data_IF_834434572279
#
_entry.id   IF_834434572279
#
_cell.length_a   1.000
_cell.length_b   1.000
_cell.length_c   1.000
_cell.angle_alpha   90.00
_cell.angle_beta   90.00
_cell.angle_gamma   90.00
#
_symmetry.space_group_name_H-M   'P 1'
#
loop_
_entity.id
_entity.type
_entity.pdbx_description
1 polymer ?
#
# COMPACT_ATOMS: atom_id res chain seq x y z
N UNK A 1 16.17 20.08 4.55
CA UNK A 1 15.12 20.25 5.19
C UNK A 1 14.18 19.65 4.02
N UNK A 2 13.96 18.48 3.36
CA UNK A 2 13.37 18.26 2.24
C UNK A 2 11.90 18.56 2.20
N UNK A 3 11.45 18.89 0.73
CA UNK A 3 9.97 19.67 0.22
C UNK A 3 9.03 18.83 1.65
N UNK A 4 9.10 17.52 1.72
CA UNK A 4 8.48 16.83 2.00
C UNK A 4 8.12 17.01 3.98
N UNK A 5 9.28 17.94 4.04
CA UNK A 5 9.25 18.33 5.78
C UNK A 5 8.13 19.49 5.90
N UNK A 6 7.86 20.18 4.42
CA UNK A 6 6.70 21.46 4.41
C UNK A 6 5.79 21.01 4.41
N UNK A 7 5.62 19.68 3.88
CA UNK A 7 3.93 19.08 3.53
C UNK A 7 3.24 18.84 5.12
N UNK A 8 1.85 18.90 4.76
CA UNK A 8 0.86 18.90 5.90
C UNK A 8 0.40 17.48 5.65
N UNK A 9 0.46 16.89 6.95
CA UNK A 9 0.09 15.70 7.37
C UNK A 9 -1.76 15.57 7.06
N UNK A 10 -1.97 14.33 6.53
CA UNK A 10 -3.22 13.97 6.13
C UNK A 10 -3.69 13.04 6.72
N UNK A 11 -4.75 12.66 7.43
CA UNK A 11 -5.45 11.70 7.74
C UNK A 11 -6.57 11.11 6.56
N UNK A 12 -5.87 10.43 5.72
CA UNK A 12 -6.17 9.78 4.39
C UNK A 12 -7.45 9.02 4.68
N UNK A 13 -7.66 7.96 5.79
CA UNK A 13 -8.25 7.22 6.60
C UNK A 13 -9.85 8.01 6.62
N UNK A 14 -9.78 8.81 7.58
CA UNK A 14 -10.69 9.92 7.98
C UNK A 14 -11.79 10.31 6.47
N UNK A 15 -10.81 10.53 5.22
CA UNK A 15 -11.81 10.90 4.12
C UNK A 15 -12.57 9.51 3.19
N UNK A 16 -11.95 8.46 3.87
CA UNK A 16 -12.09 7.16 2.89
C UNK A 16 -14.18 6.88 2.56
N UNK A 17 -14.66 6.77 1.51
CA UNK A 17 -15.93 6.13 1.38
C UNK A 17 -16.49 5.48 2.61
N UNK A 18 -17.84 5.87 2.95
CA UNK A 18 -18.45 4.99 3.83
C UNK A 18 -18.72 3.39 3.40
N UNK A 19 -18.62 2.95 1.93
CA UNK A 19 -19.31 1.82 1.28
C UNK A 19 -17.68 1.43 1.12
N UNK A 20 -16.43 1.99 1.14
CA UNK A 20 -14.89 1.10 1.23
C UNK A 20 -14.91 -0.03 1.85
N UNK A 21 -15.39 -0.28 3.03
CA UNK A 21 -15.30 -1.80 3.24
C UNK A 21 -15.97 -2.55 3.10
N UNK A 22 -17.20 -2.26 2.28
CA UNK A 22 -18.34 -3.07 1.70
C UNK A 22 -17.59 -3.33 0.07
N UNK A 23 -17.15 -2.70 -0.51
CA UNK A 23 -16.59 -2.64 -1.78
C UNK A 23 -15.11 -3.22 -2.20
N UNK A 24 -14.56 -3.21 -1.23
CA UNK A 24 -13.43 -3.53 -1.09
C UNK A 24 -13.39 -5.81 -1.08
N UNK A 25 -14.54 -5.87 -0.59
CA UNK A 25 -14.68 -6.98 0.07
C UNK A 25 -15.80 -7.60 -0.87
N UNK A 26 -16.63 -6.87 -1.30
CA UNK A 26 -17.57 -7.71 -2.65
C UNK A 26 -17.29 -8.88 -3.93
N UNK A 27 -18.12 -9.49 -4.01
CA UNK A 27 -17.69 -10.77 -4.78
C UNK A 27 -17.56 -10.36 -6.32
N UNK A 28 -18.05 -8.89 -6.45
CA UNK A 28 -17.83 -8.47 -8.10
C UNK A 28 -16.53 -7.80 -7.91
N UNK A 29 -15.81 -8.11 -9.05
CA UNK A 29 -13.89 -7.77 -9.08
C UNK A 29 -13.92 -6.27 -9.24
N UNK A 30 -14.79 -5.81 -10.17
CA UNK A 30 -14.84 -4.12 -10.15
C UNK A 30 -15.31 -3.31 -8.99
N UNK A 31 -16.25 -3.53 -8.41
CA UNK A 31 -16.16 -3.07 -7.28
C UNK A 31 -15.04 -3.19 -6.01
N UNK A 32 -14.53 -3.97 -5.94
CA UNK A 32 -12.99 -3.87 -5.43
C UNK A 32 -11.84 -3.36 -6.20
N UNK A 33 -12.22 -3.42 -7.11
CA UNK A 33 -11.06 -2.37 -8.18
C UNK A 33 -11.56 -0.63 -8.05
N UNK A 34 -12.61 -0.43 -7.92
CA UNK A 34 -12.95 0.78 -7.64
C UNK A 34 -12.82 1.56 -6.56
N UNK A 35 -12.92 0.52 -5.20
CA UNK A 35 -12.81 0.44 -3.94
C UNK A 35 -11.55 0.81 -3.96
N UNK A 36 -10.55 0.25 -4.52
CA UNK A 36 -8.82 0.57 -4.23
C UNK A 36 -8.38 1.65 -4.99
N UNK A 37 -9.45 1.90 -6.31
CA UNK A 37 -8.62 3.11 -7.24
C UNK A 37 -9.25 4.76 -6.19
N UNK A 38 -10.24 4.38 -5.34
CA UNK A 38 -10.76 5.77 -4.78
C UNK A 38 -9.29 5.70 -3.54
N UNK A 39 -9.03 4.84 -3.01
CA UNK A 39 -7.81 5.02 -2.08
C UNK A 39 -7.26 5.43 -3.00
N UNK A 40 -6.12 4.86 -3.72
CA UNK A 40 -5.06 5.02 -4.53
C UNK A 40 -5.30 6.17 -4.84
N UNK A 41 -6.60 7.24 -5.25
CA UNK A 41 -6.64 8.80 -5.87
C UNK A 41 -6.42 9.23 -4.53
N UNK A 42 -7.03 9.23 -3.26
CA UNK A 42 -6.39 9.61 -1.72
C UNK A 42 -4.79 10.09 -1.57
N UNK A 43 -4.40 8.51 -1.75
CA UNK A 43 -2.89 8.86 -1.43
C UNK A 43 -2.22 9.00 -2.45
N UNK A 44 -2.50 9.45 -4.11
CA UNK A 44 -1.56 9.87 -4.83
C UNK A 44 -2.12 11.54 -4.05
N UNK A 45 -3.30 12.35 -4.17
CA UNK A 45 -3.38 13.61 -3.86
C UNK A 45 -2.52 14.27 -2.22
N UNK A 46 -2.44 13.59 -1.19
CA UNK A 46 -1.61 13.48 0.02
C UNK A 46 -0.53 13.03 -0.31
N UNK A 47 0.80 13.90 -0.54
CA UNK A 47 2.26 12.79 -0.34
C UNK A 47 2.56 12.53 1.02
N UNK A 48 2.07 13.37 2.14
CA UNK A 48 2.40 13.07 3.70
C UNK A 48 1.30 12.82 4.39
N UNK A 49 1.72 11.34 5.35
CA UNK A 49 0.11 11.16 5.87
C UNK A 49 0.38 10.89 7.14
N UNK A 50 -0.81 11.04 8.02
CA UNK A 50 -0.60 11.41 9.18
C UNK A 50 -0.35 10.40 10.12
N UNK A 51 0.76 10.65 10.97
CA UNK A 51 1.39 9.33 11.87
C UNK A 51 0.78 9.72 12.94
N UNK A 52 -0.52 10.11 13.34
CA UNK A 52 -1.32 9.84 14.34
C UNK A 52 -2.42 9.02 14.20
N UNK A 53 -2.78 8.71 12.76
CA UNK A 53 -3.81 7.74 12.53
C UNK A 53 -2.94 6.07 12.23
N UNK A 54 -4.21 5.18 12.50
CA UNK A 54 -3.66 3.50 12.62
C UNK A 54 -3.88 3.05 11.35
N UNK A 55 -3.02 3.17 10.49
CA UNK A 55 -2.95 2.43 9.16
C UNK A 55 -2.57 0.48 9.21
N UNK A 56 -2.51 -0.06 10.87
CA UNK A 56 -2.51 -1.16 10.70
C UNK A 56 -3.21 -2.11 9.90
N UNK A 57 -4.66 -1.97 10.17
CA UNK A 57 -5.91 -2.84 9.65
C UNK A 57 -6.03 -2.41 7.81
N UNK A 58 -5.91 -1.35 7.33
CA UNK A 58 -5.59 -1.10 5.77
C UNK A 58 -4.65 -1.78 5.21
N UNK A 59 -3.58 -1.62 5.93
CA UNK A 59 -2.53 -2.38 4.97
C UNK A 59 -2.40 -3.64 5.71
N UNK A 60 -3.33 -4.54 6.55
CA UNK A 60 -3.20 -5.80 6.50
C UNK A 60 -4.25 -6.55 5.40
N UNK A 61 -4.91 -5.47 5.14
CA UNK A 61 -6.28 -5.74 3.92
C UNK A 61 -5.73 -5.74 2.50
N UNK A 62 -5.09 -4.14 2.63
CA UNK A 62 -4.40 -4.67 1.52
C UNK A 62 -3.72 -5.47 0.89
N UNK A 63 -2.37 -5.85 1.99
CA UNK A 63 -1.90 -7.26 1.90
C UNK A 63 -2.79 -8.84 1.52
N UNK A 64 -3.61 -8.94 1.74
CA UNK A 64 -4.96 -9.80 2.10
C UNK A 64 -5.24 -9.69 0.80
N UNK A 65 -5.58 -8.51 0.34
CA UNK A 65 -5.82 -8.43 -1.61
C UNK A 65 -5.04 -9.02 -2.51
N UNK A 66 -3.65 -8.24 -2.26
CA UNK A 66 -2.42 -8.78 -2.57
C UNK A 66 -2.20 -10.20 -2.86
N UNK A 67 -2.12 -10.99 -1.62
CA UNK A 67 -1.87 -12.12 -1.57
C UNK A 67 -3.11 -13.14 -2.40
N UNK A 68 -4.65 -12.77 -1.93
CA UNK A 68 -5.40 -13.79 -2.29
C UNK A 68 -6.41 -13.64 -3.24
N UNK A 69 -6.68 -12.18 -3.82
CA UNK A 69 -7.48 -11.53 -5.02
C UNK A 69 -6.66 -12.15 -6.18
N UNK A 70 -7.68 -12.71 -7.31
CA UNK A 70 -7.75 -14.00 -8.49
C UNK A 70 -7.45 -12.71 -9.57
N UNK A 71 -8.33 -11.69 -9.43
CA UNK A 71 -7.94 -10.33 -11.02
C UNK A 71 -6.85 -9.55 -10.37
N UNK A 72 -5.83 -9.93 -11.48
CA UNK A 72 -4.77 -9.27 -11.33
C UNK A 72 -4.40 -7.38 -11.32
N UNK A 73 -5.98 -6.90 -11.63
CA UNK A 73 -5.83 -5.36 -11.82
C UNK A 73 -6.21 -4.63 -10.25
N UNK A 74 -6.69 -5.68 -9.80
CA UNK A 74 -7.66 -5.67 -8.12
C UNK A 74 -5.47 -5.72 -7.26
N UNK A 75 -5.27 -6.64 -7.53
CA UNK A 75 -3.41 -7.19 -6.57
C UNK A 75 -3.13 -5.92 -7.13
N UNK A 76 -3.06 -5.58 -8.47
CA UNK A 76 -1.94 -4.49 -8.64
C UNK A 76 -2.33 -3.33 -7.91
N UNK A 77 -3.61 -2.76 -8.01
CA UNK A 77 -3.78 -1.92 -7.32
C UNK A 77 -3.86 -1.77 -5.53
N UNK A 78 -3.81 -2.44 -5.39
CA UNK A 78 -3.00 -3.13 -3.86
C UNK A 78 -1.84 -2.48 -3.68
N UNK A 79 -0.94 -3.07 -4.64
CA UNK A 79 0.47 -2.96 -4.42
C UNK A 79 0.80 -1.69 -4.45
N UNK A 80 0.05 -1.19 -5.51
CA UNK A 80 -0.01 0.61 -5.73
C UNK A 80 -0.20 1.28 -4.40
N UNK A 81 -1.36 0.80 -3.80
CA UNK A 81 -1.22 2.06 -2.31
C UNK A 81 -0.45 1.53 -1.56
N UNK A 82 -0.24 -0.18 -0.96
CA UNK A 82 0.97 -0.38 -0.09
C UNK A 82 2.13 0.73 -0.27
N UNK A 83 2.66 0.98 -1.80
CA UNK A 83 3.64 1.46 -2.20
C UNK A 83 3.48 3.36 -1.21
N UNK A 84 2.26 3.83 -1.82
CA UNK A 84 1.67 5.07 -1.18
C UNK A 84 2.13 5.07 0.19
N UNK A 85 1.37 4.15 0.65
CA UNK A 85 1.17 4.47 2.36
C UNK A 85 2.71 3.86 2.71
N UNK A 86 3.77 3.67 2.00
CA UNK A 86 5.10 3.28 2.21
C UNK A 86 5.65 4.44 2.37
N UNK A 87 5.72 5.25 1.37
CA UNK A 87 6.36 6.25 0.89
C UNK A 87 5.94 7.70 1.78
N UNK A 88 4.61 7.40 2.00
CA UNK A 88 3.93 8.80 2.91
C UNK A 88 4.53 8.64 4.38
N UNK A 89 4.22 7.41 4.24
CA UNK A 89 4.75 7.51 6.20
C UNK A 89 6.00 7.32 6.43
N UNK A 90 6.68 7.03 5.47
CA UNK A 90 8.45 6.82 5.81
C UNK A 90 8.57 5.55 6.53
N UNK A 91 9.52 6.22 7.76
CA UNK A 91 10.01 5.61 8.80
C UNK A 91 8.93 4.79 9.71
N UNK A 92 7.48 5.58 9.67
CA UNK A 92 6.82 5.10 10.27
C UNK A 92 5.88 3.65 9.32
N UNK A 93 6.34 3.53 8.39
CA UNK A 93 5.62 2.13 8.17
C UNK A 93 6.58 0.95 8.35
N UNK A 94 7.99 1.40 9.14
CA UNK A 94 8.82 -0.04 9.32
C UNK A 94 8.01 -1.15 9.93
N UNK A 95 7.24 -1.23 10.77
CA UNK A 95 7.26 -2.20 11.50
C UNK A 95 5.94 -3.13 10.58
N UNK A 96 5.66 -2.44 9.68
CA UNK A 96 4.47 -3.42 8.88
C UNK A 96 5.69 -3.91 7.88
N UNK A 97 6.85 -3.57 7.62
CA UNK A 97 7.46 -4.21 6.82
C UNK A 97 7.30 -5.73 6.62
N UNK A 98 7.92 -6.33 7.64
CA UNK A 98 8.04 -7.52 8.13
C UNK A 98 6.91 -8.45 7.53
N UNK A 99 5.45 -7.83 7.81
CA UNK A 99 4.27 -8.34 7.15
C UNK A 99 3.93 -8.37 5.64
N UNK A 100 4.63 -7.07 5.14
CA UNK A 100 4.04 -6.79 3.74
C UNK A 100 5.30 -7.77 2.80
N UNK A 101 6.56 -7.96 2.87
CA UNK A 101 7.70 -8.35 2.00
C UNK A 101 7.17 -9.48 1.73
N UNK A 102 7.25 -10.47 2.59
CA UNK A 102 6.78 -12.20 2.28
C UNK A 102 5.80 -12.20 1.05
N UNK A 103 4.78 -11.38 1.08
CA UNK A 103 3.94 -11.49 0.30
C UNK A 103 4.13 -10.71 -0.59
N UNK A 104 4.97 -9.58 -0.94
CA UNK A 104 5.55 -9.37 -2.08
C UNK A 104 6.47 -10.00 -3.19
N UNK A 105 7.14 -10.42 -2.32
CA UNK A 105 7.45 -11.59 -3.02
C UNK A 105 7.35 -13.45 -3.51
N UNK A 106 6.40 -13.48 -2.60
CA UNK A 106 5.45 -14.80 -3.21
C UNK A 106 4.73 -13.92 -4.64
N UNK A 107 4.34 -12.73 -4.68
CA UNK A 107 3.40 -12.89 -5.85
C UNK A 107 4.84 -11.71 -6.95
N UNK A 108 5.90 -12.25 -7.06
CA UNK A 108 6.85 -12.12 -7.67
C UNK A 108 6.73 -13.30 -8.88
N UNK A 109 6.27 -14.24 -9.00
CA UNK A 109 6.07 -15.40 -8.96
C UNK A 109 4.94 -15.14 -10.75
N UNK A 110 3.81 -13.95 -10.33
CA UNK A 110 3.62 -13.36 -11.77
C UNK A 110 4.74 -12.72 -12.25
N UNK A 111 4.33 -12.74 -13.65
CA UNK A 111 5.43 -12.42 -14.94
C UNK A 111 4.77 -11.04 -15.66
N UNK A 112 3.55 -10.65 -15.74
CA UNK A 112 3.08 -9.97 -16.20
C UNK A 112 3.27 -8.43 -16.17
N UNK A 113 3.75 -7.33 -16.64
CA UNK A 113 3.89 -6.13 -16.22
C UNK A 113 2.76 -5.65 -15.13
N UNK A 114 1.56 -5.72 -15.86
CA UNK A 114 0.42 -5.04 -14.88
C UNK A 114 0.74 -5.36 -13.51
N UNK A 115 1.11 -6.45 -12.76
CA UNK A 115 1.08 -6.60 -11.54
C UNK A 115 3.06 -6.69 -11.46
N UNK A 116 4.12 -7.24 -12.36
CA UNK A 116 5.06 -7.08 -11.86
C UNK A 116 5.78 -5.93 -11.39
N UNK A 117 5.29 -4.90 -11.95
CA UNK A 117 5.77 -3.07 -12.28
C UNK A 117 5.25 -2.67 -10.58
N UNK A 118 4.13 -2.86 -10.67
CA UNK A 118 3.72 -2.18 -9.32
C UNK A 118 4.79 -3.16 -7.67
N UNK A 119 4.60 -3.99 -8.34
CA UNK A 119 5.26 -5.11 -7.20
C UNK A 119 6.71 -4.59 -7.00
N UNK A 120 7.72 -4.16 -7.74
CA UNK A 120 8.72 -3.91 -7.81
C UNK A 120 8.57 -2.20 -7.11
N UNK A 121 7.98 -1.46 -7.89
CA UNK A 121 7.61 0.10 -6.97
C UNK A 121 7.38 -0.18 -5.49
N UNK A 122 6.46 -1.38 -5.40
CA UNK A 122 6.08 -1.44 -3.92
C UNK A 122 7.03 -2.27 -2.89
N UNK A 123 7.87 -2.85 -3.44
CA UNK A 123 9.19 -3.31 -2.95
C UNK A 123 9.94 -2.33 -2.62
N UNK A 124 11.08 -1.56 -3.70
CA UNK A 124 11.21 -0.28 -3.59
C UNK A 124 11.31 0.82 -2.56
N UNK A 125 9.76 1.25 -2.24
CA UNK A 125 9.08 2.22 -0.87
C UNK A 125 9.27 1.40 -0.15
N UNK A 126 8.89 0.12 0.40
CA UNK A 126 9.23 -0.80 1.36
C UNK A 126 10.48 -0.59 2.19
N UNK A 127 11.36 -0.94 1.02
CA UNK A 127 12.99 -1.07 1.70
C UNK A 127 13.36 0.18 1.87
N UNK A 128 12.47 1.74 1.78
CA UNK A 128 13.24 3.04 1.63
C UNK A 128 12.82 3.32 3.39
N UNK A 129 11.96 2.65 3.76
CA UNK A 129 11.33 2.34 4.88
C UNK A 129 11.86 1.98 6.21
N UNK A 130 13.10 1.04 5.60
CA UNK A 130 13.63 0.23 7.09
C UNK A 130 15.09 0.18 6.76
N UNK A 131 15.92 1.61 6.32
CA UNK A 131 17.23 1.76 6.12
C UNK A 131 18.19 1.48 7.11
N UNK A 132 17.74 0.84 8.29
CA UNK A 132 18.79 0.43 9.48
C UNK A 132 19.28 -1.39 10.03
N UNK A 133 17.90 -1.89 9.85
CA UNK A 133 17.17 -3.06 10.70
C UNK A 133 17.07 -4.13 9.44
N UNK A 134 16.63 -4.23 8.37
CA UNK A 134 16.24 -5.44 7.70
C UNK A 134 18.14 -5.40 6.66
N UNK A 135 18.95 -5.04 6.38
CA UNK A 135 20.21 -5.52 5.67
C UNK A 135 21.31 -5.72 6.29
N UNK A 136 21.16 -5.61 7.82
CA UNK A 136 22.53 -5.98 8.41
C UNK A 136 23.04 -6.87 8.65
N UNK A 137 22.44 -8.07 8.67
CA UNK A 137 22.06 -9.61 9.06
C UNK A 137 22.38 -10.34 7.67
N UNK A 138 23.11 -10.18 6.87
CA UNK A 138 23.50 -11.10 5.57
C UNK A 138 25.20 -10.90 5.38
#
# INVERSE_FOLDING_TARGET
>A
MDEFDFLEEVDVLAKLPADFETNVAAAKWTDRRDALQALLDLLTAHKKLSTKANYGEIVAQLKKVLEKDANVMVAALAAKCLKCIAEGLRKKFSPHAPTVVPTIFEKFKEKKPALRDPLVECIDAVAATGADKLWRHR
#
